data_IF_826177318408
#
_entry.id   IF_826177318408
#
_cell.length_a   1.000
_cell.length_b   1.000
_cell.length_c   1.000
_cell.angle_alpha   90.00
_cell.angle_beta   90.00
_cell.angle_gamma   90.00
#
_symmetry.space_group_name_H-M   'P 1'
#
loop_
_entity.id
_entity.type
_entity.pdbx_description
1 polymer ?
#
# COMPACT_ATOMS: atom_id res chain seq x y z
N UNK A 1 -1.24 -7.62 1.20
CA UNK A 1 -0.88 -7.15 2.86
C UNK A 1 -2.30 -7.83 3.33
N UNK A 2 -2.01 -9.07 4.58
CA UNK A 2 -3.02 -9.93 4.98
C UNK A 2 -3.20 -8.77 6.06
N UNK A 3 -4.62 -8.26 6.33
CA UNK A 3 -4.50 -7.67 7.61
C UNK A 3 -3.93 -8.25 8.91
N UNK A 4 -3.63 -7.77 10.05
CA UNK A 4 -3.52 -8.37 11.44
C UNK A 4 -5.05 -9.32 12.18
N UNK A 5 -5.79 -8.67 11.82
CA UNK A 5 -7.44 -8.65 12.22
C UNK A 5 -7.73 -10.21 11.55
N UNK A 6 -6.73 -10.58 10.63
CA UNK A 6 -7.02 -12.43 10.52
C UNK A 6 -6.59 -13.29 10.58
N UNK A 7 -5.30 -12.87 11.39
CA UNK A 7 -4.51 -13.84 12.16
C UNK A 7 -4.99 -13.97 13.48
N UNK A 8 -6.35 -13.53 14.11
CA UNK A 8 -6.66 -13.64 15.56
C UNK A 8 -7.86 -14.67 15.46
N UNK A 9 -7.91 -15.02 15.89
CA UNK A 9 -8.46 -16.68 16.06
C UNK A 9 -8.26 -17.97 15.48
N UNK A 10 -7.22 -17.84 14.70
CA UNK A 10 -6.36 -19.23 13.65
C UNK A 10 -5.32 -19.14 13.74
N UNK A 11 -4.68 -19.79 15.14
CA UNK A 11 -3.50 -20.18 15.16
C UNK A 11 -2.42 -20.48 14.07
N UNK A 12 -2.97 -21.47 14.02
CA UNK A 12 -1.92 -22.82 12.92
C UNK A 12 -1.91 -21.58 11.58
N UNK A 13 -3.04 -20.89 10.97
CA UNK A 13 -2.97 -20.19 10.16
C UNK A 13 -1.96 -19.26 9.75
N UNK A 14 -2.49 -18.92 10.85
CA UNK A 14 -1.39 -17.71 11.09
C UNK A 14 0.15 -17.98 11.24
N UNK A 15 0.71 -19.10 11.51
CA UNK A 15 2.03 -19.33 11.84
C UNK A 15 2.54 -19.76 10.39
N UNK A 16 1.57 -20.28 9.57
CA UNK A 16 2.15 -21.07 8.54
C UNK A 16 2.41 -20.36 7.47
N UNK A 17 1.02 -18.81 7.64
CA UNK A 17 1.30 -17.40 6.54
C UNK A 17 2.10 -16.70 6.69
N UNK A 18 2.92 -16.71 8.38
CA UNK A 18 4.60 -16.23 8.74
C UNK A 18 5.30 -16.09 8.29
N UNK A 19 5.77 -17.63 8.21
CA UNK A 19 6.62 -18.87 7.74
C UNK A 19 6.51 -18.90 6.49
N UNK A 20 5.47 -19.02 5.71
CA UNK A 20 5.94 -18.66 4.33
C UNK A 20 6.23 -17.17 3.80
N UNK A 21 5.59 -16.01 4.42
CA UNK A 21 6.24 -15.06 4.16
C UNK A 21 7.52 -14.67 4.20
N UNK A 22 8.28 -15.46 5.59
CA UNK A 22 9.79 -15.46 6.07
C UNK A 22 10.46 -16.04 4.72
N UNK A 23 9.97 -17.45 4.22
CA UNK A 23 10.46 -18.12 2.88
C UNK A 23 10.71 -17.50 1.87
N UNK A 24 10.35 -16.41 1.35
CA UNK A 24 10.80 -15.25 0.89
C UNK A 24 12.35 -14.74 0.48
N UNK A 25 12.45 -14.13 2.22
CA UNK A 25 13.91 -13.87 2.15
C UNK A 25 14.97 -14.95 2.57
N UNK A 26 14.45 -16.54 3.37
CA UNK A 26 15.42 -17.11 3.85
C UNK A 26 14.65 -18.51 2.81
N UNK A 27 15.38 -18.71 1.87
CA UNK A 27 15.22 -19.58 0.99
C UNK A 27 15.29 -21.17 1.12
N UNK A 28 15.75 -21.23 2.61
CA UNK A 28 15.95 -22.41 3.11
C UNK A 28 14.57 -22.88 3.93
N UNK A 29 14.11 -22.36 4.07
CA UNK A 29 12.50 -21.88 4.61
C UNK A 29 11.54 -23.37 3.57
N UNK A 30 10.92 -24.06 3.65
CA UNK A 30 9.64 -24.90 3.44
C UNK A 30 8.41 -23.28 2.72
N UNK A 31 8.53 -23.31 1.71
CA UNK A 31 7.26 -22.88 1.48
C UNK A 31 5.57 -23.29 1.68
N UNK A 32 5.20 -23.06 2.88
CA UNK A 32 4.29 -23.66 2.93
C UNK A 32 2.51 -23.05 2.14
N UNK A 33 1.78 -23.87 2.08
CA UNK A 33 0.32 -23.21 1.88
C UNK A 33 -0.74 -23.47 3.44
N UNK A 34 -1.00 -22.34 3.34
CA UNK A 34 -1.54 -22.10 4.89
C UNK A 34 -3.34 -21.95 4.99
N UNK A 35 -3.47 -23.53 5.01
CA UNK A 35 -4.32 -24.36 5.37
C UNK A 35 -4.74 -24.30 6.35
N UNK A 36 -3.83 -24.14 7.71
CA UNK A 36 -4.68 -24.43 9.36
C UNK A 36 -4.48 -25.42 9.76
N UNK A 37 -3.96 -26.25 8.91
CA UNK A 37 -3.69 -27.57 10.03
C UNK A 37 -1.82 -27.73 9.81
N UNK A 38 -1.81 -28.26 11.16
CA UNK A 38 -0.36 -28.45 11.53
C UNK A 38 0.07 -29.96 11.40
N UNK A 39 0.42 -30.34 10.05
CA UNK A 39 1.06 -31.33 9.56
C UNK A 39 2.68 -31.43 9.85
N UNK A 40 3.07 -32.90 9.14
CA UNK A 40 4.55 -32.85 8.71
C UNK A 40 5.43 -32.21 8.02
N UNK A 41 4.83 -31.17 7.13
CA UNK A 41 5.11 -30.07 6.48
C UNK A 41 5.27 -28.73 6.94
N UNK A 42 4.20 -28.43 7.83
CA UNK A 42 4.31 -26.86 9.39
C UNK A 42 5.36 -27.46 10.19
N UNK A 43 5.47 -28.94 10.80
CA UNK A 43 6.26 -29.44 11.70
C UNK A 43 8.18 -29.36 11.42
N UNK A 44 7.98 -29.34 10.04
CA UNK A 44 9.84 -29.53 8.72
C UNK A 44 9.56 -28.02 9.07
N UNK A 45 8.85 -27.58 8.64
CA UNK A 45 9.28 -25.39 8.51
C UNK A 45 9.64 -25.07 9.66
N UNK A 46 8.67 -25.68 11.00
CA UNK A 46 9.08 -25.15 12.45
C UNK A 46 10.28 -25.13 13.19
N UNK A 47 10.97 -26.35 13.08
CA UNK A 47 12.37 -27.54 12.47
C UNK A 47 12.91 -26.63 11.92
N UNK A 48 13.25 -26.30 10.46
CA UNK A 48 14.25 -25.57 9.53
C UNK A 48 14.24 -24.05 10.20
N UNK A 49 13.00 -23.88 10.97
CA UNK A 49 12.91 -22.12 11.54
C UNK A 49 13.86 -22.21 12.76
N UNK A 50 13.75 -22.71 13.53
CA UNK A 50 14.43 -23.24 14.79
C UNK A 50 15.90 -23.38 14.91
N UNK A 51 15.94 -24.22 13.49
CA UNK A 51 17.57 -24.37 12.99
C UNK A 51 18.17 -23.26 12.99
N UNK A 52 17.48 -22.25 12.00
CA UNK A 52 18.08 -21.31 11.20
C UNK A 52 18.39 -19.55 12.17
N UNK A 53 17.13 -19.92 13.52
CA UNK A 53 17.28 -19.22 14.83
C UNK A 53 17.67 -19.68 15.33
N UNK A 54 18.34 -20.63 15.91
CA UNK A 54 19.38 -20.81 16.74
C UNK A 54 18.66 -21.34 18.33
N UNK A 55 17.18 -21.82 17.59
CA UNK A 55 16.41 -22.15 18.87
C UNK A 55 16.78 -23.82 18.79
N UNK A 56 15.79 -24.55 19.89
CA UNK A 56 15.78 -25.61 20.07
C UNK A 56 15.27 -26.22 19.09
N UNK A 57 15.65 -27.06 18.16
CA UNK A 57 14.85 -27.67 16.84
C UNK A 57 13.89 -28.73 17.20
N UNK A 58 12.93 -28.56 17.54
CA UNK A 58 11.82 -29.30 18.45
C UNK A 58 11.10 -29.96 17.65
N UNK A 59 10.03 -28.96 16.34
CA UNK A 59 9.15 -28.85 16.21
C UNK A 59 7.75 -28.49 16.22
N UNK A 60 7.68 -28.23 17.48
CA UNK A 60 7.03 -27.53 18.19
C UNK A 60 6.96 -25.93 18.78
N UNK A 61 6.15 -25.29 18.64
CA UNK A 61 5.46 -23.98 18.59
C UNK A 61 5.55 -23.52 20.10
N UNK A 62 6.63 -23.45 21.00
CA UNK A 62 6.23 -22.18 22.31
C UNK A 62 6.52 -21.30 21.74
N UNK A 63 6.35 -20.34 23.18
CA UNK A 63 6.23 -18.94 23.06
C UNK A 63 7.52 -18.38 22.44
N UNK A 64 8.34 -18.81 22.58
CA UNK A 64 10.13 -18.47 22.09
C UNK A 64 9.80 -18.98 20.68
N UNK A 65 9.37 -19.88 20.39
CA UNK A 65 9.22 -19.66 19.02
C UNK A 65 8.76 -19.11 18.30
N UNK A 66 7.60 -18.77 18.70
CA UNK A 66 6.01 -18.02 18.25
C UNK A 66 6.65 -16.48 18.31
N UNK A 67 7.20 -15.59 19.37
CA UNK A 67 7.68 -14.33 19.55
C UNK A 67 8.80 -14.41 18.21
N UNK A 68 10.07 -15.35 18.36
CA UNK A 68 10.78 -15.13 16.91
C UNK A 68 10.14 -15.70 15.73
N UNK A 69 9.26 -15.85 15.51
CA UNK A 69 8.53 -16.13 14.33
C UNK A 69 8.01 -14.80 14.02
N UNK A 70 7.17 -14.18 15.01
CA UNK A 70 6.58 -12.75 14.85
C UNK A 70 7.95 -11.38 14.71
N UNK A 71 8.98 -11.63 15.18
CA UNK A 71 9.93 -10.50 15.19
C UNK A 71 10.60 -10.24 13.71
N UNK A 72 10.75 -12.14 13.01
CA UNK A 72 11.39 -12.37 12.04
C UNK A 72 10.67 -11.79 10.68
N UNK A 73 8.96 -12.05 10.94
CA UNK A 73 8.25 -11.80 9.80
C UNK A 73 8.32 -10.38 10.13
N UNK A 74 7.63 -9.71 11.09
CA UNK A 74 7.86 -7.93 10.80
C UNK A 74 9.08 -7.63 10.06
N UNK A 75 10.03 -8.44 10.41
CA UNK A 75 11.68 -7.69 9.66
C UNK A 75 11.56 -7.87 7.73
N UNK A 76 11.08 -9.02 8.07
CA UNK A 76 10.74 -9.55 6.57
C UNK A 76 9.72 -8.67 5.78
N UNK A 77 8.38 -8.42 6.50
CA UNK A 77 7.60 -7.28 5.93
C UNK A 77 8.51 -5.74 5.56
N UNK A 78 9.35 -5.88 6.28
CA UNK A 78 9.81 -3.94 5.68
C UNK A 78 10.80 -4.49 4.61
N UNK A 79 11.27 -5.56 4.20
CA UNK A 79 12.10 -5.81 3.04
C UNK A 79 11.59 -6.25 1.55
N UNK A 80 9.91 -7.35 1.92
CA UNK A 80 9.15 -7.47 1.08
C UNK A 80 7.74 -6.67 0.55
N UNK A 81 7.89 -6.23 1.67
CA UNK A 81 6.51 -5.12 1.14
C UNK A 81 7.06 -3.99 0.39
N UNK A 82 5.96 -3.64 -0.55
CA UNK A 82 5.92 -2.80 -1.82
C UNK A 82 6.18 -1.14 -0.78
N UNK A 83 6.83 -0.63 -1.36
CA UNK A 83 7.27 0.80 -0.89
C UNK A 83 5.82 1.24 -0.42
N UNK A 84 5.58 1.89 1.19
CA UNK A 84 4.20 2.58 1.20
C UNK A 84 4.02 3.31 0.05
N UNK A 85 2.91 4.22 0.11
CA UNK A 85 2.58 5.29 -0.48
C UNK A 85 3.24 6.67 -0.32
N UNK A 86 3.90 7.28 -1.05
CA UNK A 86 4.21 8.38 -0.26
C UNK A 86 2.99 9.21 -0.57
N UNK A 87 2.99 10.15 1.18
CA UNK A 87 1.90 11.00 1.55
C UNK A 87 2.59 12.22 0.72
N UNK A 88 2.16 12.62 -0.33
CA UNK A 88 2.62 13.84 -1.06
C UNK A 88 1.53 14.93 -0.46
N UNK A 89 0.51 14.26 -0.10
CA UNK A 89 -0.21 15.39 0.76
C UNK A 89 -0.13 16.04 2.24
N UNK A 90 -0.04 17.12 2.62
CA UNK A 90 0.53 17.35 3.80
C UNK A 90 -0.32 16.92 5.32
N UNK A 91 -1.49 17.51 5.43
CA UNK A 91 -2.27 17.26 6.71
C UNK A 91 -3.90 17.37 6.16
N UNK A 92 -4.64 16.75 7.06
CA UNK A 92 -6.38 17.02 6.79
C UNK A 92 -6.81 18.39 6.26
N UNK A 93 -6.15 19.39 7.25
CA UNK A 93 -6.74 20.36 6.81
C UNK A 93 -6.20 21.33 6.01
N UNK A 94 -5.39 20.71 5.46
CA UNK A 94 -4.32 21.48 4.13
C UNK A 94 -5.29 21.93 3.36
N UNK A 95 -5.40 22.84 2.45
CA UNK A 95 -6.37 23.35 1.28
C UNK A 95 -5.11 23.88 0.47
N UNK A 96 -5.81 23.86 -1.40
CA UNK A 96 -4.83 25.14 -1.68
C UNK A 96 -6.29 26.01 -2.74
N UNK A 97 -6.03 27.19 -2.55
CA UNK A 97 -7.11 27.96 -3.21
C UNK A 97 -7.02 28.32 -4.98
N UNK A 98 -7.56 28.51 -5.51
CA UNK A 98 -7.51 29.35 -6.70
C UNK A 98 -6.62 30.48 -6.86
N UNK A 99 -5.51 30.27 -7.24
CA UNK A 99 -4.75 31.30 -7.25
C UNK A 99 -3.28 31.19 -6.59
N UNK A 100 -2.92 30.35 -5.29
CA UNK A 100 -1.93 29.69 -4.54
C UNK A 100 -1.47 29.00 -5.06
N UNK A 101 0.27 28.93 -4.70
CA UNK A 101 0.93 28.88 -5.14
C UNK A 101 1.59 27.19 -4.41
N UNK A 102 1.89 26.32 -4.61
CA UNK A 102 2.63 25.56 -3.43
C UNK A 102 3.38 24.21 -4.66
N UNK A 103 4.38 24.04 -3.18
CA UNK A 103 5.22 22.37 -4.10
C UNK A 103 3.92 21.39 -4.48
N UNK A 104 3.31 21.00 -3.57
CA UNK A 104 2.41 20.11 -3.96
C UNK A 104 1.88 20.20 -4.86
N UNK A 105 1.50 21.78 -5.67
CA UNK A 105 0.65 21.55 -6.72
C UNK A 105 1.11 20.51 -8.00
N UNK A 106 3.02 20.91 -8.18
CA UNK A 106 3.28 20.03 -9.31
C UNK A 106 3.14 18.41 -9.60
N UNK A 107 3.07 17.95 -8.49
CA UNK A 107 2.28 16.73 -8.10
C UNK A 107 1.30 16.28 -8.63
N UNK A 108 0.13 17.38 -8.25
CA UNK A 108 -0.82 17.40 -8.41
C UNK A 108 -1.40 17.36 -10.17
N UNK A 109 -0.78 18.51 -10.42
CA UNK A 109 -0.84 18.74 -12.08
C UNK A 109 -0.25 17.81 -12.87
N UNK A 110 0.59 17.16 -12.14
CA UNK A 110 1.64 15.65 -13.12
C UNK A 110 0.43 14.59 -13.47
N UNK A 111 -0.36 14.29 -12.35
CA UNK A 111 -1.32 13.60 -12.02
C UNK A 111 -2.22 13.75 -12.83
N UNK A 112 -2.73 14.93 -12.88
CA UNK A 112 -3.95 15.40 -14.34
C UNK A 112 -3.29 15.16 -15.08
N UNK A 113 -2.12 15.55 -15.43
CA UNK A 113 -1.39 15.78 -17.14
C UNK A 113 -1.52 14.01 -17.24
N UNK A 114 -0.83 13.32 -16.42
CA UNK A 114 -1.09 12.12 -17.04
C UNK A 114 -2.66 11.03 -16.77
N UNK A 115 -3.27 11.54 -16.10
CA UNK A 115 -4.98 11.47 -16.12
C UNK A 115 -5.51 11.38 -17.84
N UNK A 116 -5.27 13.12 -18.21
CA UNK A 116 -5.66 12.97 -19.20
C UNK A 116 -5.51 12.57 -20.58
N UNK A 117 -4.67 11.96 -20.37
CA UNK A 117 -4.09 10.70 -21.32
C UNK A 117 -5.18 9.65 -21.44
N UNK A 118 -5.93 9.06 -20.86
CA UNK A 118 -6.44 7.86 -20.43
C UNK A 118 -7.99 8.43 -20.44
N UNK A 119 -8.62 9.46 -19.35
CA UNK A 119 -10.11 9.84 -18.87
C UNK A 119 -10.66 11.16 -20.07
N UNK A 120 -10.91 11.23 -20.14
CA UNK A 120 -12.12 11.97 -21.26
C UNK A 120 -12.82 12.64 -19.99
N UNK A 121 -12.30 14.23 -19.69
CA UNK A 121 -12.89 15.80 -19.64
C UNK A 121 -11.73 15.83 -18.30
N UNK A 122 -10.67 15.33 -18.36
CA UNK A 122 -9.26 16.12 -17.88
C UNK A 122 -8.85 16.92 -18.77
N UNK A 123 -8.08 17.75 -18.82
CA UNK A 123 -7.81 18.54 -19.56
C UNK A 123 -5.72 19.16 -19.05
N UNK A 124 -5.44 18.90 -19.93
CA UNK A 124 -3.92 18.97 -19.52
C UNK A 124 -3.23 20.29 -18.66
N UNK A 125 -3.24 20.54 -18.07
CA UNK A 125 -2.32 21.35 -17.06
C UNK A 125 -1.44 21.92 -17.34
N UNK A 126 -0.46 23.58 -17.44
CA UNK A 126 0.15 23.16 -17.14
C UNK A 126 1.29 22.77 -15.51
N UNK A 127 2.36 22.31 -15.78
CA UNK A 127 3.02 22.05 -14.74
C UNK A 127 4.05 22.84 -13.66
N UNK A 128 3.04 24.21 -13.35
CA UNK A 128 3.96 25.13 -12.61
C UNK A 128 4.25 25.79 -11.14
N UNK A 129 3.04 24.84 -10.71
CA UNK A 129 3.02 24.84 -9.38
C UNK A 129 1.97 25.72 -8.52
N UNK A 130 1.59 26.21 -9.54
CA UNK A 130 -0.17 27.14 -9.62
C UNK A 130 -1.39 27.28 -9.60
N UNK A 131 -2.29 27.35 -8.64
CA UNK A 131 -3.49 26.64 -9.04
C UNK A 131 -4.36 27.55 -9.55
N UNK A 132 -4.33 27.71 -11.06
CA UNK A 132 -4.89 28.41 -11.57
C UNK A 132 -5.67 27.79 -13.10
N UNK A 133 -7.01 28.56 -13.72
CA UNK A 133 -6.80 28.29 -15.01
C UNK A 133 -6.92 26.57 -15.13
N UNK A 134 -6.54 25.93 -15.95
CA UNK A 134 -7.12 24.13 -15.96
C UNK A 134 -7.16 23.38 -14.46
N UNK A 135 -6.22 24.01 -13.93
CA UNK A 135 -5.78 23.15 -12.46
C UNK A 135 -7.08 23.48 -11.70
N UNK A 136 -7.78 24.52 -11.72
CA UNK A 136 -9.13 24.61 -11.14
C UNK A 136 -10.09 23.99 -11.64
N UNK A 137 -10.22 24.20 -13.33
CA UNK A 137 -11.48 23.38 -13.85
C UNK A 137 -11.36 21.86 -14.09
N UNK A 138 -9.86 21.63 -13.32
CA UNK A 138 -9.91 19.99 -13.45
C UNK A 138 -10.25 19.29 -11.85
N UNK A 139 -10.15 20.43 -10.91
CA UNK A 139 -10.41 20.16 -9.44
C UNK A 139 -11.91 20.39 -9.67
N UNK A 140 -12.55 21.14 -10.09
CA UNK A 140 -14.12 21.42 -9.99
C UNK A 140 -14.62 19.85 -10.81
N UNK A 141 -14.14 19.45 -11.92
CA UNK A 141 -14.30 18.29 -12.27
C UNK A 141 -14.74 16.95 -11.38
N UNK A 142 -13.07 17.11 -11.12
CA UNK A 142 -13.20 16.19 -9.97
C UNK A 142 -14.28 16.08 -9.02
N UNK A 143 -14.50 17.32 -8.30
CA UNK A 143 -15.34 17.23 -7.00
C UNK A 143 -16.78 17.26 -7.41
N UNK A 144 -17.25 17.43 -9.16
CA UNK A 144 -18.41 17.41 -9.28
C UNK A 144 -19.04 15.86 -9.71
N UNK A 145 -17.88 15.36 -10.35
CA UNK A 145 -17.66 13.52 -10.18
C UNK A 145 -17.50 12.70 -8.87
N UNK A 146 -17.39 13.43 -8.22
CA UNK A 146 -17.48 12.86 -6.62
C UNK A 146 -18.35 13.10 -6.26
N UNK A 147 -19.25 13.77 -6.47
CA UNK A 147 -20.67 14.74 -5.32
C UNK A 147 -19.94 15.53 -4.39
N UNK A 148 -18.42 16.08 -4.69
CA UNK A 148 -18.58 16.92 -3.70
C UNK A 148 -18.98 18.62 -4.20
N UNK A 149 -19.28 19.65 -3.32
CA UNK A 149 -19.12 21.48 -3.68
C UNK A 149 -17.84 21.69 -4.46
N UNK A 150 -18.29 22.25 -5.68
CA UNK A 150 -17.64 22.36 -6.83
C UNK A 150 -17.04 24.00 -6.08
N UNK A 151 -16.31 24.13 -5.30
CA UNK A 151 -15.60 25.00 -4.61
C UNK A 151 -13.87 25.31 -5.62
N UNK A 152 -13.76 24.43 -6.75
CA UNK A 152 -12.26 24.82 -7.56
C UNK A 152 -11.07 24.70 -6.03
N UNK A 153 -11.49 24.44 -4.63
CA UNK A 153 -10.48 24.40 -3.64
C UNK A 153 -10.18 23.14 -3.58
N UNK A 154 -8.92 22.97 -3.60
CA UNK A 154 -8.28 21.48 -3.86
C UNK A 154 -7.43 21.03 -2.21
N UNK A 155 -8.77 20.41 -2.42
CA UNK A 155 -8.70 19.45 0.13
C UNK A 155 -8.17 18.57 0.07
N UNK A 156 -8.61 17.87 1.31
CA UNK A 156 -8.34 16.68 1.15
C UNK A 156 -9.16 15.27 0.76
N UNK A 157 -10.49 15.56 0.55
CA UNK A 157 -11.52 15.20 -0.17
C UNK A 157 -11.05 14.72 -1.89
N UNK A 158 -11.13 16.18 -2.55
CA UNK A 158 -10.58 16.50 -3.71
C UNK A 158 -9.10 15.51 -3.93
N UNK A 159 -8.40 15.54 -3.12
CA UNK A 159 -7.42 14.85 -3.09
C UNK A 159 -6.89 13.06 -3.22
N UNK A 160 -8.28 12.62 -2.49
CA UNK A 160 -8.61 11.44 -2.51
C UNK A 160 -9.18 10.72 -3.47
N UNK A 161 -9.83 12.04 -4.29
CA UNK A 161 -10.83 11.40 -5.74
C UNK A 161 -9.47 11.05 -6.88
N UNK A 162 -8.46 12.05 -6.58
CA UNK A 162 -7.67 12.35 -7.86
C UNK A 162 -6.42 11.12 -7.57
N UNK A 163 -6.01 10.67 -6.31
CA UNK A 163 -5.17 9.37 -6.27
C UNK A 163 -5.67 8.27 -6.46
N UNK A 164 -7.25 8.24 -6.08
CA UNK A 164 -7.90 7.04 -6.48
C UNK A 164 -7.81 6.61 -7.97
N UNK A 165 -8.26 7.80 -8.36
CA UNK A 165 -8.38 7.86 -10.02
C UNK A 165 -7.18 7.33 -10.35
N UNK A 166 -5.58 8.33 -10.15
CA UNK A 166 -4.47 7.92 -10.73
C UNK A 166 -4.14 6.77 -9.77
N UNK A 167 -3.92 5.95 -9.29
CA UNK A 167 -4.13 4.35 -8.94
C UNK A 167 -5.01 3.54 -9.63
N UNK A 168 -6.09 3.39 -10.11
CA UNK A 168 -6.84 2.73 -10.83
C UNK A 168 -6.02 2.50 -12.10
N UNK A 169 -6.19 3.75 -12.96
CA UNK A 169 -5.90 4.10 -14.51
C UNK A 169 -4.46 3.89 -14.86
N UNK A 170 -3.54 4.68 -13.91
CA UNK A 170 -2.12 4.95 -14.28
C UNK A 170 -1.46 3.80 -13.33
N UNK A 171 -1.84 3.49 -12.44
CA UNK A 171 -0.39 2.77 -11.42
C UNK A 171 -0.78 1.23 -11.84
N UNK A 172 -2.38 0.87 -11.46
CA UNK A 172 -2.97 -0.62 -11.52
C UNK A 172 -2.96 -1.09 -13.19
N UNK A 173 -2.82 -0.10 -14.42
CA UNK A 173 -2.43 -0.51 -15.95
C UNK A 173 -1.80 0.27 -16.47
N UNK A 174 -0.11 -0.21 -16.14
CA UNK A 174 0.93 0.49 -16.70
C UNK A 174 0.89 0.08 -18.34
N UNK A 175 0.11 -0.45 -19.03
CA UNK A 175 0.50 -0.54 -20.86
C UNK A 175 -0.15 0.87 -21.31
N UNK A 176 -0.64 2.16 -20.60
CA UNK A 176 -1.16 3.19 -21.30
C UNK A 176 -0.44 3.72 -21.49
N UNK A 177 0.71 3.94 -22.46
CA UNK A 177 1.68 5.03 -22.80
C UNK A 177 1.76 5.07 -24.29
#
# INVERSE_FOLDING_TARGET
MLPERLLIGQPIRSLQTMLREISFVYTDLPRLIPDGVFEEETRRAVVSFQQLFNLPATGTVDNDTWDAVVVVYRQTLKVTSRPGPCAVYPANTYTVEPGDSTIHMYVIQSMFKSLSHVLDGIRVPVVDGRHTGVSVENALWLQRRGGLEETGIFDMRTWDLLARLYCTYITRNPKVH
#
